data_IF_767293924258
#
_entry.id   IF_767293924258
#
_cell.length_a   1.000
_cell.length_b   1.000
_cell.length_c   1.000
_cell.angle_alpha   90.00
_cell.angle_beta   90.00
_cell.angle_gamma   90.00
#
_symmetry.space_group_name_H-M   'P 1'
#
loop_
_entity.id
_entity.type
_entity.pdbx_description
1 polymer ?
#
# COMPACT_ATOMS: atom_id res chain seq x y z
N UNK A 1 -18.02 4.07 24.19
CA UNK A 1 -17.65 2.76 23.40
C UNK A 1 -15.73 3.26 22.75
N UNK A 2 -15.76 4.28 22.10
CA UNK A 2 -14.26 4.36 21.35
C UNK A 2 -13.04 4.26 22.43
N UNK A 3 -13.14 4.68 23.81
CA UNK A 3 -11.91 4.36 24.70
C UNK A 3 -11.53 3.20 25.07
N UNK A 4 -12.80 2.42 25.26
CA UNK A 4 -12.66 0.87 24.90
C UNK A 4 -11.71 0.15 24.80
N UNK A 5 -12.20 0.35 23.23
CA UNK A 5 -11.20 -0.44 22.51
C UNK A 5 -10.02 0.11 22.25
N UNK A 6 -9.38 1.23 22.16
CA UNK A 6 -8.36 2.16 22.36
C UNK A 6 -7.61 1.65 23.50
N UNK A 7 -8.25 0.91 24.65
CA UNK A 7 -7.46 0.44 25.69
C UNK A 7 -7.00 -0.93 25.19
N UNK A 8 -7.91 -1.50 24.94
CA UNK A 8 -7.21 -3.16 24.43
C UNK A 8 -6.63 -3.18 23.36
N UNK A 9 -6.57 -2.23 22.09
CA UNK A 9 -5.20 -2.18 21.80
C UNK A 9 -4.20 -2.09 21.97
N UNK A 10 -4.25 -1.00 22.91
CA UNK A 10 -3.03 -0.90 23.68
C UNK A 10 -2.50 -1.89 24.74
N UNK A 11 -3.23 -2.12 25.12
CA UNK A 11 -2.92 -3.89 25.87
C UNK A 11 -2.30 -5.16 25.32
N UNK A 12 -3.00 -5.14 24.18
CA UNK A 12 -2.40 -5.82 23.09
C UNK A 12 -1.08 -6.00 22.56
N UNK A 13 -0.75 -4.42 22.22
CA UNK A 13 0.32 -3.94 21.53
C UNK A 13 1.52 -4.60 22.83
N UNK A 14 1.25 -4.09 24.24
CA UNK A 14 2.41 -4.17 25.03
C UNK A 14 2.13 -5.71 25.38
N UNK A 15 1.41 -6.77 25.39
CA UNK A 15 1.28 -8.19 25.37
C UNK A 15 2.21 -8.99 24.55
N UNK A 16 2.11 -8.14 22.77
CA UNK A 16 2.45 -8.87 22.14
C UNK A 16 4.32 -8.63 22.16
N UNK A 17 4.55 -6.81 22.84
CA UNK A 17 6.24 -7.06 22.50
C UNK A 17 6.97 -7.45 24.30
N UNK A 18 6.02 -7.94 24.93
CA UNK A 18 7.01 -8.89 26.14
C UNK A 18 6.69 -10.28 25.70
N UNK A 19 5.94 -10.99 24.78
CA UNK A 19 6.26 -11.57 24.19
C UNK A 19 6.72 -12.02 23.08
N UNK A 20 7.19 -10.68 22.17
CA UNK A 20 8.72 -11.05 21.72
C UNK A 20 9.50 -10.81 22.33
N UNK A 21 9.98 -10.15 23.19
CA UNK A 21 11.15 -10.19 24.17
C UNK A 21 11.43 -11.38 25.13
N UNK A 22 10.22 -12.16 25.39
CA UNK A 22 10.19 -13.52 25.93
C UNK A 22 10.63 -14.57 25.11
N UNK A 23 10.34 -14.74 23.52
CA UNK A 23 11.08 -15.45 22.71
C UNK A 23 12.06 -15.27 22.33
N UNK A 24 12.86 -13.91 22.16
CA UNK A 24 13.99 -13.27 21.80
C UNK A 24 15.05 -13.53 23.22
N UNK A 25 14.79 -13.75 24.37
CA UNK A 25 15.80 -14.18 25.59
C UNK A 25 15.56 -15.87 25.78
N UNK A 26 14.51 -16.81 25.22
CA UNK A 26 14.22 -17.98 25.26
C UNK A 26 15.02 -18.29 23.74
N UNK A 27 15.12 -17.80 22.77
CA UNK A 27 16.41 -18.45 21.77
C UNK A 27 17.78 -18.36 21.85
N UNK A 28 18.25 -16.65 22.69
CA UNK A 28 19.42 -16.87 23.37
C UNK A 28 19.81 -17.66 24.05
N UNK A 29 18.88 -17.87 25.29
CA UNK A 29 19.56 -19.33 26.36
C UNK A 29 19.56 -20.00 26.03
N UNK A 30 18.79 -20.77 24.79
CA UNK A 30 18.48 -22.24 24.23
C UNK A 30 19.63 -22.66 23.54
N UNK A 31 20.30 -21.49 22.68
CA UNK A 31 21.14 -21.64 21.61
C UNK A 31 22.48 -20.91 22.22
N UNK A 32 22.80 -20.44 23.36
CA UNK A 32 23.85 -19.47 23.74
C UNK A 32 25.68 -20.70 23.58
N UNK A 33 25.22 -22.52 23.74
CA UNK A 33 25.78 -23.09 23.77
C UNK A 33 26.06 -23.63 22.69
N UNK A 34 25.08 -23.81 21.67
CA UNK A 34 25.01 -24.59 20.39
C UNK A 34 25.89 -23.71 19.05
N UNK A 35 26.71 -24.30 18.07
CA UNK A 35 27.56 -24.02 17.34
C UNK A 35 26.85 -24.61 16.21
N UNK A 36 26.59 -24.50 14.59
CA UNK A 36 26.31 -25.24 14.03
C UNK A 36 27.38 -25.32 12.50
N UNK A 37 27.52 -26.18 12.06
CA UNK A 37 28.08 -26.55 10.83
C UNK A 37 27.68 -25.38 10.04
N UNK A 38 27.90 -24.54 8.75
CA UNK A 38 27.41 -24.26 7.71
C UNK A 38 28.01 -23.91 6.45
N UNK A 39 27.63 -25.21 5.73
CA UNK A 39 28.35 -24.91 4.61
C UNK A 39 27.74 -24.11 3.17
N UNK A 40 27.50 -22.48 3.70
CA UNK A 40 27.55 -21.47 2.27
C UNK A 40 28.86 -20.71 1.84
N UNK A 41 29.99 -21.73 2.06
CA UNK A 41 31.48 -20.64 1.96
C UNK A 41 32.22 -21.69 2.29
N UNK A 42 32.25 -23.22 1.88
CA UNK A 42 33.42 -23.97 1.70
C UNK A 42 34.31 -24.39 2.71
N UNK A 43 34.60 -23.63 3.78
CA UNK A 43 34.98 -24.10 5.14
C UNK A 43 34.18 -24.11 6.08
N UNK A 44 34.23 -25.21 7.32
CA UNK A 44 33.16 -25.41 8.11
C UNK A 44 33.62 -25.20 9.20
N UNK A 45 33.39 -23.31 9.43
CA UNK A 45 33.73 -22.81 10.60
C UNK A 45 32.42 -22.98 11.61
N UNK A 46 32.74 -22.88 12.30
CA UNK A 46 31.79 -23.13 13.99
C UNK A 46 31.35 -22.08 14.05
N UNK A 47 29.74 -21.68 13.57
CA UNK A 47 29.73 -20.24 13.54
C UNK A 47 28.29 -20.26 14.60
N UNK A 48 28.18 -19.21 15.19
CA UNK A 48 27.58 -19.22 16.60
C UNK A 48 26.33 -19.36 15.71
N UNK A 49 24.81 -20.12 16.43
CA UNK A 49 23.78 -19.80 15.90
C UNK A 49 23.11 -17.96 16.22
N UNK A 50 23.29 -18.23 17.66
CA UNK A 50 22.76 -16.31 17.78
C UNK A 50 23.29 -15.63 16.75
N UNK A 51 24.65 -15.76 15.81
CA UNK A 51 24.70 -15.18 15.06
C UNK A 51 23.96 -15.02 13.83
N UNK A 52 23.82 -16.12 13.09
CA UNK A 52 22.67 -16.76 12.18
C UNK A 52 21.63 -16.05 12.24
N UNK A 53 21.00 -16.93 13.04
CA UNK A 53 19.45 -15.71 13.45
C UNK A 53 19.44 -14.51 13.93
N UNK A 54 20.40 -13.96 14.20
CA UNK A 54 20.28 -12.21 14.09
C UNK A 54 20.72 -11.94 12.63
N UNK A 55 21.66 -11.97 11.97
CA UNK A 55 21.60 -11.87 10.56
C UNK A 55 20.13 -12.66 9.55
N UNK A 56 19.99 -13.59 10.14
CA UNK A 56 18.51 -14.13 9.07
C UNK A 56 17.45 -13.04 9.57
N UNK A 57 17.05 -12.97 10.76
CA UNK A 57 16.45 -11.67 11.47
C UNK A 57 16.18 -10.13 11.10
N UNK A 58 17.41 -9.63 10.87
CA UNK A 58 17.53 -8.64 10.50
C UNK A 58 17.53 -7.96 8.62
N UNK A 59 18.00 -9.46 7.99
CA UNK A 59 17.71 -9.61 6.39
C UNK A 59 15.68 -10.12 6.48
N UNK A 60 15.30 -10.46 6.98
CA UNK A 60 13.87 -10.55 7.31
C UNK A 60 13.05 -9.37 7.33
N UNK A 61 13.59 -8.42 8.29
CA UNK A 61 13.05 -7.39 8.51
C UNK A 61 13.14 -6.52 7.36
N UNK A 62 14.60 -6.28 6.92
CA UNK A 62 14.76 -5.33 5.77
C UNK A 62 14.15 -5.88 4.34
N UNK A 63 13.96 -7.21 4.15
CA UNK A 63 13.24 -7.72 2.97
C UNK A 63 11.75 -7.37 3.29
N UNK A 64 11.10 -7.57 4.39
CA UNK A 64 10.00 -7.32 4.81
C UNK A 64 9.60 -5.82 4.11
N UNK A 65 10.55 -4.72 4.82
CA UNK A 65 10.35 -3.30 4.46
C UNK A 65 10.71 -2.98 2.92
N UNK A 66 11.20 -4.02 2.62
CA UNK A 66 11.23 -3.85 1.05
C UNK A 66 10.51 -3.87 0.48
N UNK A 67 9.91 -4.88 0.78
CA UNK A 67 8.73 -5.84 0.21
C UNK A 67 6.93 -4.43 0.26
N UNK A 68 7.12 -3.82 1.30
CA UNK A 68 6.09 -2.90 1.87
C UNK A 68 6.30 -1.78 0.98
N UNK A 69 7.49 -1.34 0.64
CA UNK A 69 7.69 -0.01 0.02
C UNK A 69 7.10 -0.64 -1.97
N UNK A 70 7.35 -1.63 -2.47
CA UNK A 70 7.38 -2.25 -3.50
C UNK A 70 5.90 -1.62 -3.69
N UNK A 71 5.32 -2.79 -2.35
CA UNK A 71 3.50 -2.90 -2.75
C UNK A 71 2.77 -1.74 -2.63
N UNK A 72 3.17 -0.73 -2.11
CA UNK A 72 2.86 0.77 -1.43
C UNK A 72 3.06 1.39 -3.00
N UNK A 73 4.23 1.43 -3.79
CA UNK A 73 4.83 2.14 -4.82
C UNK A 73 3.60 1.45 -5.99
N UNK A 74 3.62 0.25 -5.98
CA UNK A 74 2.56 -0.48 -6.93
C UNK A 74 1.02 -0.57 -7.20
N UNK A 75 0.74 -0.04 -5.95
CA UNK A 75 -1.01 0.62 -5.19
C UNK A 75 -0.72 2.16 -5.87
N UNK A 76 0.09 2.69 -5.40
CA UNK A 76 0.26 4.41 -5.88
C UNK A 76 -0.03 4.60 -7.45
N UNK A 77 0.80 3.45 -8.32
CA UNK A 77 1.01 3.07 -9.78
C UNK A 77 -0.55 2.70 -10.52
N UNK A 78 -1.37 1.89 -9.39
CA UNK A 78 -2.58 1.62 -9.89
C UNK A 78 -3.67 3.00 -9.96
N UNK A 79 -3.12 3.65 -9.21
CA UNK A 79 -4.35 4.60 -8.58
C UNK A 79 -4.01 5.60 -9.35
N UNK A 80 -2.69 6.32 -9.88
CA UNK A 80 -2.67 6.99 -10.91
C UNK A 80 -3.08 6.63 -11.99
N UNK A 81 -3.28 5.60 -12.79
CA UNK A 81 -3.58 5.16 -13.52
C UNK A 81 -5.07 4.94 -13.92
N UNK A 82 -6.01 4.86 -12.41
CA UNK A 82 -7.55 5.11 -12.77
C UNK A 82 -7.61 5.99 -12.42
N UNK A 83 -6.61 7.21 -11.83
CA UNK A 83 -7.16 8.85 -11.87
C UNK A 83 -6.88 9.53 -13.31
N UNK A 84 -6.04 8.80 -14.18
CA UNK A 84 -6.33 9.33 -15.65
C UNK A 84 -6.72 8.69 -16.57
N UNK A 85 -7.42 7.64 -16.19
CA UNK A 85 -8.60 7.23 -17.18
C UNK A 85 -10.02 8.12 -16.93
N UNK A 86 -10.20 7.98 -15.01
CA UNK A 86 -11.25 9.16 -14.97
C UNK A 86 -11.26 10.87 -15.57
N UNK A 87 -9.95 11.25 -15.46
CA UNK A 87 -9.52 12.75 -15.84
C UNK A 87 -10.22 12.59 -17.55
N UNK A 88 -9.35 11.51 -18.38
CA UNK A 88 -9.83 11.30 -19.73
C UNK A 88 -11.61 11.69 -19.83
N UNK A 89 -12.35 11.07 -18.97
CA UNK A 89 -13.94 10.51 -19.60
C UNK A 89 -14.53 11.53 -19.14
N UNK A 90 -14.20 11.91 -17.72
CA UNK A 90 -14.58 14.15 -17.52
C UNK A 90 -14.07 14.68 -18.49
N UNK A 91 -13.71 15.01 -19.60
CA UNK A 91 -12.78 15.86 -20.37
C UNK A 91 -13.81 15.18 -21.80
N UNK A 92 -13.92 14.35 -22.03
CA UNK A 92 -15.42 13.67 -23.14
C UNK A 92 -16.24 14.06 -22.68
N UNK A 93 -16.93 14.21 -21.35
CA UNK A 93 -18.39 14.41 -20.99
C UNK A 93 -18.70 15.95 -20.85
N UNK A 94 -17.31 16.86 -20.80
CA UNK A 94 -17.07 18.04 -20.78
C UNK A 94 -17.75 18.39 -22.27
N UNK A 95 -16.56 17.42 -23.16
CA UNK A 95 -16.17 17.92 -24.87
C UNK A 95 -18.29 17.88 -25.36
N UNK A 96 -18.78 16.67 -24.91
CA UNK A 96 -19.90 16.41 -25.04
C UNK A 96 -21.00 17.68 -24.71
N UNK A 97 -20.77 17.82 -23.57
CA UNK A 97 -21.56 18.70 -22.97
C UNK A 97 -21.95 19.86 -23.90
N UNK A 98 -20.73 20.54 -23.90
CA UNK A 98 -20.57 21.72 -24.86
C UNK A 98 -21.17 21.71 -25.86
N UNK A 99 -20.62 20.75 -26.96
CA UNK A 99 -21.92 20.50 -28.29
C UNK A 99 -23.12 20.49 -28.02
N UNK A 100 -23.32 19.83 -27.40
CA UNK A 100 -24.99 19.77 -27.00
C UNK A 100 -25.53 21.38 -26.47
N UNK A 101 -24.88 22.02 -25.74
CA UNK A 101 -25.18 23.33 -25.45
C UNK A 101 -24.84 24.24 -26.60
N UNK A 102 -24.37 24.16 -27.70
CA UNK A 102 -24.30 24.47 -28.72
C UNK A 102 -25.28 24.20 -29.86
N UNK A 103 -25.41 23.34 -29.87
CA UNK A 103 -26.82 22.44 -30.60
C UNK A 103 -27.98 23.23 -29.93
N UNK A 104 -28.50 23.43 -28.68
CA UNK A 104 -29.52 23.82 -28.21
C UNK A 104 -29.63 25.23 -28.49
N UNK A 105 -28.63 26.01 -28.48
CA UNK A 105 -28.49 27.17 -28.89
C UNK A 105 -28.94 27.52 -29.96
N UNK A 106 -28.90 26.82 -31.35
CA UNK A 106 -28.73 26.87 -32.58
C UNK A 106 -29.95 26.11 -33.49
N UNK A 107 -30.48 25.49 -32.09
CA UNK A 107 -32.14 24.90 -32.17
C UNK A 107 -33.17 26.25 -31.86
N UNK A 108 -33.08 26.92 -30.76
CA UNK A 108 -33.16 27.89 -30.07
C UNK A 108 -33.66 29.15 -31.53
N UNK A 109 -32.67 29.52 -31.69
CA UNK A 109 -32.42 30.49 -32.72
C UNK A 109 -33.44 30.03 -33.79
N UNK A 110 -33.68 28.70 -34.35
CA UNK A 110 -34.29 28.43 -35.38
C UNK A 110 -35.60 28.80 -35.12
N UNK A 111 -35.25 28.12 -34.08
CA UNK A 111 -37.20 28.40 -33.80
C UNK A 111 -37.65 29.87 -33.55
N UNK A 112 -36.93 30.80 -33.15
CA UNK A 112 -37.20 32.03 -33.23
C UNK A 112 -37.76 32.53 -34.17
N UNK A 113 -36.64 32.54 -35.46
CA UNK A 113 -36.62 32.38 -36.82
C UNK A 113 -37.27 32.30 -37.48
N UNK A 114 -38.30 31.37 -37.19
CA UNK A 114 -39.29 30.78 -38.26
C UNK A 114 -40.84 31.22 -37.39
N UNK A 115 -40.57 31.36 -35.72
CA UNK A 115 -42.29 32.10 -35.38
C UNK A 115 -42.42 33.90 -35.95
N UNK A 116 -41.37 34.61 -36.14
CA UNK A 116 -41.17 35.56 -36.54
C UNK A 116 -41.24 35.70 -38.27
N UNK A 117 -40.96 35.38 -39.21
CA UNK A 117 -41.63 34.69 -40.11
C UNK A 117 -42.60 34.27 -40.70
N UNK A 118 -43.53 33.51 -39.29
CA UNK A 118 -44.68 33.58 -39.80
C UNK A 118 -45.96 34.57 -39.50
N UNK A 119 -45.28 36.13 -38.78
CA UNK A 119 -46.20 36.49 -38.54
C UNK A 119 -45.99 38.14 -38.75
#
# INVERSE_FOLDING_TARGET
>A
MALAMRQVKVYLKLGVMIAVIAVVLLLVLMNRNHTTDVWFFATYEDVNILWLMLITAVSAVICWWGARKIFRVLHELKEVRQAAILDQQMQEQRRVSQELAEREKRIDEKIRHSITEES
#
